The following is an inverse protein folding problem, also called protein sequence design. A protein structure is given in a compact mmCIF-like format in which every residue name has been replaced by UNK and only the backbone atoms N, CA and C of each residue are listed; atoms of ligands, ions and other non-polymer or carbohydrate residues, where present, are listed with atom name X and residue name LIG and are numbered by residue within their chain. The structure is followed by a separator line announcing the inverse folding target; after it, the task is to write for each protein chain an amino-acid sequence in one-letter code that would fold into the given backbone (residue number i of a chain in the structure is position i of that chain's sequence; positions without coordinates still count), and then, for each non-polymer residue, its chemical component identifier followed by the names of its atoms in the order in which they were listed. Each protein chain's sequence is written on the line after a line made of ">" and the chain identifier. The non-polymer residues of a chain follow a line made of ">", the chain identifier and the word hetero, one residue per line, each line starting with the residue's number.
data_IF_463285609448
#
_entry.id   IF_463285609448
#
_cell.length_a   1.000
_cell.length_b   1.000
_cell.length_c   1.000
_cell.angle_alpha   90.00
_cell.angle_beta   90.00
_cell.angle_gamma   90.00
#
_symmetry.space_group_name_H-M   'P 1'
#
loop_
_entity.id
_entity.type
_entity.pdbx_description
1 polymer ?
#
# COMPACT_ATOMS: atom_id res chain seq x y z
N UNK A 1 2.91 -29.68 3.67
CA UNK A 1 2.83 -28.86 1.99
C UNK A 1 4.02 -27.89 1.41
N UNK A 2 4.26 -27.23 2.38
CA UNK A 2 5.33 -25.98 2.15
C UNK A 2 7.04 -27.07 1.82
N UNK A 3 7.33 -28.01 2.45
CA UNK A 3 8.50 -29.02 1.77
C UNK A 3 8.76 -29.22 0.56
N UNK A 4 7.47 -29.52 -0.35
CA UNK A 4 7.17 -30.05 -1.38
C UNK A 4 7.24 -28.57 -2.43
N UNK A 5 6.63 -27.02 -1.72
CA UNK A 5 6.96 -26.22 -2.34
C UNK A 5 8.62 -25.32 -2.35
N UNK A 6 9.23 -25.64 -1.31
CA UNK A 6 10.57 -25.46 -1.04
C UNK A 6 11.06 -26.51 -2.46
N UNK A 7 11.01 -27.50 -2.12
CA UNK A 7 11.80 -28.65 -3.38
C UNK A 7 11.77 -28.33 -4.84
N UNK A 8 10.45 -28.14 -5.60
CA UNK A 8 10.26 -27.22 -6.66
C UNK A 8 10.54 -25.99 -6.63
N UNK A 9 10.73 -25.14 -6.20
CA UNK A 9 11.61 -24.11 -6.31
C UNK A 9 13.08 -24.25 -6.36
N UNK A 10 14.27 -25.02 -5.10
CA UNK A 10 15.02 -24.97 -5.87
C UNK A 10 15.86 -25.88 -6.94
N UNK A 11 14.18 -26.40 -7.90
CA UNK A 11 14.66 -27.33 -8.70
C UNK A 11 15.21 -26.13 -10.00
N UNK A 12 14.15 -25.51 -9.74
CA UNK A 12 13.51 -24.19 -11.03
C UNK A 12 14.97 -23.36 -10.66
N UNK A 13 15.13 -22.73 -9.75
CA UNK A 13 15.79 -21.59 -9.40
C UNK A 13 16.95 -21.03 -9.17
N UNK A 14 17.75 -21.84 -9.53
CA UNK A 14 19.27 -22.41 -8.99
C UNK A 14 19.48 -21.81 -7.33
N UNK A 15 18.65 -21.66 -6.79
CA UNK A 15 18.79 -21.04 -4.99
C UNK A 15 18.78 -21.89 -4.26
N UNK A 16 19.39 -21.87 -2.76
CA UNK A 16 19.11 -22.32 -1.70
C UNK A 16 18.10 -22.75 -0.66
N UNK A 17 17.76 -23.78 -0.22
CA UNK A 17 16.85 -23.68 0.59
C UNK A 17 16.70 -21.90 1.69
N UNK A 18 17.85 -21.75 2.23
CA UNK A 18 18.22 -20.55 2.76
C UNK A 18 18.06 -19.34 2.27
N UNK A 19 18.44 -19.39 0.81
CA UNK A 19 18.41 -18.68 -0.24
C UNK A 19 16.69 -18.39 -0.25
N UNK A 20 16.12 -19.36 -1.02
CA UNK A 20 14.32 -19.28 -0.65
C UNK A 20 13.46 -18.79 0.73
N UNK A 21 14.23 -19.03 1.77
CA UNK A 21 13.96 -18.53 3.10
C UNK A 21 13.84 -17.22 3.11
N UNK A 22 14.96 -16.59 3.09
CA UNK A 22 15.75 -15.28 3.08
C UNK A 22 14.62 -14.19 2.23
N UNK A 23 14.28 -14.99 0.88
CA UNK A 23 13.45 -14.03 0.14
C UNK A 23 12.02 -14.13 0.88
N UNK A 24 11.65 -14.90 1.39
CA UNK A 24 10.64 -14.92 2.23
C UNK A 24 10.04 -14.12 3.51
N UNK A 25 11.03 -13.90 3.95
CA UNK A 25 11.07 -12.93 5.10
C UNK A 25 11.89 -11.76 5.06
N UNK A 26 12.12 -10.71 3.87
CA UNK A 26 12.28 -9.47 3.77
C UNK A 26 10.91 -8.31 4.67
N UNK A 27 11.60 -7.63 5.13
CA UNK A 27 11.09 -6.44 5.04
C UNK A 27 10.50 -5.94 3.90
N UNK A 28 9.56 -5.44 3.97
CA UNK A 28 9.11 -5.19 2.34
C UNK A 28 9.29 -3.66 2.04
N UNK A 29 9.63 -2.71 3.65
CA UNK A 29 10.23 -1.49 3.43
C UNK A 29 11.83 -1.19 2.89
N UNK A 30 12.70 -2.60 3.61
CA UNK A 30 14.11 -2.39 3.03
C UNK A 30 13.92 -3.01 2.24
N UNK A 31 13.52 -3.72 1.50
CA UNK A 31 13.39 -4.82 -0.10
C UNK A 31 12.08 -4.55 -0.94
N UNK A 32 11.56 -3.63 -1.22
CA UNK A 32 9.97 -3.69 -1.68
C UNK A 32 9.89 -4.54 -2.89
N UNK A 33 8.68 -5.29 -2.90
CA UNK A 33 8.99 -6.61 -4.03
C UNK A 33 8.39 -6.11 -5.47
N UNK A 34 7.61 -5.03 -5.51
CA UNK A 34 7.53 -3.79 -6.93
C UNK A 34 7.17 -2.38 -6.90
N UNK A 35 6.93 -2.07 -7.92
CA UNK A 35 6.66 -0.36 -7.86
C UNK A 35 5.77 -0.47 -6.78
N UNK A 36 5.50 1.47 -5.96
CA UNK A 36 4.57 1.34 -5.28
C UNK A 36 3.77 1.91 -5.65
N UNK A 37 2.44 1.24 -6.12
CA UNK A 37 1.19 1.86 -7.38
C UNK A 37 -0.24 1.94 -6.55
N UNK A 38 -0.21 0.93 -4.87
CA UNK A 38 -1.09 1.15 -4.23
C UNK A 38 -1.16 2.43 -3.35
N UNK A 39 -2.13 2.78 -2.92
CA UNK A 39 -2.58 3.63 -1.87
C UNK A 39 -2.74 3.54 -0.81
N UNK A 40 -1.99 4.17 0.09
CA UNK A 40 -2.39 4.13 1.80
C UNK A 40 -2.85 5.45 2.32
N UNK A 41 -3.73 5.41 3.07
CA UNK A 41 -3.83 6.77 3.87
C UNK A 41 -3.71 6.42 5.05
N UNK A 42 -2.93 6.92 5.96
CA UNK A 42 -2.69 7.03 7.75
C UNK A 42 -4.04 7.36 8.03
N UNK A 43 -4.85 7.47 8.52
CA UNK A 43 -5.64 7.61 9.57
C UNK A 43 -5.25 8.06 10.74
N UNK A 44 -4.50 7.92 11.47
CA UNK A 44 -4.15 8.96 12.78
C UNK A 44 -3.24 10.23 12.27
N UNK A 45 -3.06 10.57 10.83
CA UNK A 45 -2.50 11.50 10.58
C UNK A 45 -3.67 12.68 9.69
N UNK A 46 -4.66 11.70 9.45
CA UNK A 46 -5.74 12.45 8.28
C UNK A 46 -6.85 13.26 9.19
N UNK A 47 -6.85 14.11 8.96
CA UNK A 47 -7.89 15.27 9.21
C UNK A 47 -9.31 14.75 9.13
N UNK A 48 -9.75 14.00 8.15
CA UNK A 48 -10.81 13.91 7.33
C UNK A 48 -11.67 14.86 6.68
N UNK A 49 -13.03 14.87 6.65
CA UNK A 49 -13.41 16.04 6.00
C UNK A 49 -13.41 17.70 6.23
N UNK A 50 -12.41 17.70 7.05
CA UNK A 50 -12.17 19.20 7.59
C UNK A 50 -10.81 19.51 6.62
N UNK A 51 -10.11 18.70 5.59
CA UNK A 51 -9.40 18.84 4.90
C UNK A 51 -9.31 19.89 3.90
N UNK A 52 -8.48 20.93 3.70
CA UNK A 52 -8.94 21.61 2.68
C UNK A 52 -8.02 21.17 1.10
N UNK A 53 -7.53 20.24 1.15
CA UNK A 53 -7.81 19.40 -0.33
C UNK A 53 -7.96 18.19 0.19
N UNK A 54 -9.32 18.32 -0.07
CA UNK A 54 -9.88 16.71 -0.05
C UNK A 54 -9.49 15.66 -1.06
N UNK A 55 -9.00 14.67 -0.62
CA UNK A 55 -8.62 13.61 -1.49
C UNK A 55 -10.00 12.43 -2.10
N UNK A 56 -11.23 12.58 -1.09
CA UNK A 56 -12.23 12.39 -1.27
C UNK A 56 -12.88 13.04 -2.48
N UNK A 57 -12.89 14.21 -2.27
CA UNK A 57 -13.36 15.05 -3.70
C UNK A 57 -12.33 15.10 -5.11
N UNK A 58 -11.30 14.90 -4.92
CA UNK A 58 -10.43 15.02 -5.93
C UNK A 58 -10.35 13.52 -6.46
N UNK A 59 -10.48 12.84 -6.23
CA UNK A 59 -9.83 11.29 -6.28
C UNK A 59 -11.25 9.97 -5.68
N UNK A 60 -12.77 10.13 -5.71
CA UNK A 60 -13.93 9.92 -5.47
C UNK A 60 -13.90 7.95 -6.16
N UNK A 61 -13.29 8.12 -6.78
CA UNK A 61 -13.40 6.69 -7.22
C UNK A 61 -12.42 5.74 -6.46
N UNK A 62 -11.04 6.70 -5.83
CA UNK A 62 -9.78 6.00 -5.36
C UNK A 62 -9.90 6.02 -3.41
N UNK A 63 -11.09 7.31 -2.94
CA UNK A 63 -10.82 7.89 -2.04
C UNK A 63 -12.53 7.25 -1.11
N UNK A 64 -11.91 7.17 0.02
CA UNK A 64 -13.66 7.36 0.69
C UNK A 64 -13.58 7.82 2.08
N UNK A 65 -14.45 8.71 2.50
CA UNK A 65 -14.68 8.61 4.10
C UNK A 65 -14.78 7.73 5.34
N UNK A 66 -14.44 7.43 6.14
CA UNK A 66 -14.69 6.19 7.10
C UNK A 66 -15.69 7.20 8.03
N UNK A 67 -16.99 5.87 8.29
CA UNK A 67 -17.83 6.76 8.66
C UNK A 67 -17.78 6.96 10.21
N UNK A 68 -17.14 6.04 10.36
CA UNK A 68 -16.71 6.18 12.12
C UNK A 68 -16.29 7.19 12.57
N UNK A 69 -14.93 7.45 11.86
CA UNK A 69 -13.88 8.19 12.28
C UNK A 69 -13.55 9.87 11.69
N UNK A 70 -14.88 9.62 10.49
CA UNK A 70 -14.61 10.69 9.73
C UNK A 70 -13.25 11.16 8.69
N UNK A 71 -12.01 9.89 8.99
CA UNK A 71 -10.76 10.29 8.09
C UNK A 71 -11.22 9.97 6.98
N UNK A 72 -10.38 9.57 5.89
CA UNK A 72 -10.26 9.18 4.52
C UNK A 72 -9.52 8.14 4.88
N UNK A 73 -9.86 7.00 3.47
CA UNK A 73 -9.38 5.96 3.20
C UNK A 73 -9.52 5.34 1.49
N UNK A 74 -8.14 4.56 1.78
CA UNK A 74 -8.19 4.27 0.22
C UNK A 74 -9.55 2.98 -0.20
N UNK A 75 -10.27 3.43 -1.07
CA UNK A 75 -11.66 2.56 -1.39
C UNK A 75 -11.12 1.44 -2.64
N UNK A 76 -10.44 2.07 -3.78
CA UNK A 76 -9.63 0.92 -4.66
C UNK A 76 -8.00 1.73 -5.02
N UNK A 77 -7.53 0.38 -5.08
CA UNK A 77 -6.49 1.09 -5.79
C UNK A 77 -5.93 1.40 -7.16
N UNK A 78 -5.59 2.52 -7.41
CA UNK A 78 -4.95 3.16 -8.85
C UNK A 78 -4.82 2.46 -9.86
N UNK A 79 -4.75 2.36 -11.16
CA UNK A 79 -4.29 1.52 -11.76
C UNK A 79 -2.73 2.28 -12.05
N UNK A 80 -1.82 2.85 -11.11
CA UNK A 80 -0.68 3.29 -11.18
C UNK A 80 -0.68 4.68 -11.71
N UNK A 81 0.43 5.27 -12.09
CA UNK A 81 0.79 6.41 -12.72
C UNK A 81 -0.30 7.22 -13.63
N UNK A 82 -1.24 6.42 -14.58
CA UNK A 82 -2.34 6.85 -15.05
C UNK A 82 -3.09 7.92 -14.84
N UNK A 83 -3.49 8.18 -13.19
CA UNK A 83 -4.55 8.44 -12.65
C UNK A 83 -3.87 9.87 -11.97
N UNK A 84 -3.99 9.96 -12.54
CA UNK A 84 -3.70 12.47 -12.50
C UNK A 84 -4.03 12.83 -11.11
N UNK A 85 -5.56 12.09 -11.41
CA UNK A 85 -6.18 12.44 -9.88
C UNK A 85 -6.06 12.12 -8.41
N UNK A 86 -5.35 11.06 -8.65
CA UNK A 86 -4.83 10.07 -7.52
C UNK A 86 -3.67 11.00 -6.84
N UNK A 87 -2.60 11.14 -8.28
CA UNK A 87 -1.32 11.72 -7.86
C UNK A 87 -1.59 13.11 -7.39
N UNK A 88 -2.80 13.70 -7.82
CA UNK A 88 -2.90 15.17 -7.38
C UNK A 88 -3.17 14.95 -5.67
N UNK A 89 -4.22 13.85 -5.54
CA UNK A 89 -4.60 13.99 -4.12
C UNK A 89 -3.26 13.79 -3.12
N UNK A 90 -2.61 12.69 -3.74
CA UNK A 90 -1.00 12.03 -2.75
C UNK A 90 -0.23 13.29 -2.83
N UNK A 91 -0.19 14.16 -3.71
CA UNK A 91 1.43 15.26 -3.75
C UNK A 91 0.25 16.71 -3.00
N UNK A 92 -1.00 16.78 -3.32
CA UNK A 92 -1.12 17.67 -2.45
C UNK A 92 -2.12 17.64 -1.18
N UNK A 93 -1.62 16.02 -0.54
CA UNK A 93 -2.00 16.50 0.88
C UNK A 93 -1.28 17.25 1.96
N UNK A 94 -1.95 17.81 2.65
CA UNK A 94 -1.31 19.60 3.33
C UNK A 94 -0.87 18.24 4.49
N UNK A 95 -1.45 17.06 5.34
CA UNK A 95 -1.08 16.47 6.36
C UNK A 95 0.05 15.13 6.17
N UNK A 96 0.47 15.52 4.65
CA UNK A 96 1.04 14.13 3.93
C UNK A 96 0.88 13.11 4.90
N UNK A 97 -0.58 12.50 4.40
CA UNK A 97 -1.03 11.32 5.07
C UNK A 97 -1.36 10.55 4.43
N UNK A 98 -1.21 10.74 2.76
CA UNK A 98 -1.37 9.65 1.75
C UNK A 98 -0.28 9.32 1.35
N UNK A 99 -0.02 7.61 0.90
CA UNK A 99 1.32 7.30 0.69
C UNK A 99 1.37 6.53 -0.46
N UNK A 100 1.80 6.85 -1.44
CA UNK A 100 2.01 5.12 -2.11
C UNK A 100 3.10 4.15 -2.00
N UNK A 101 2.77 3.04 -1.93
CA UNK A 101 3.00 1.90 -1.22
C UNK A 101 2.88 0.53 -2.07
N UNK A 102 4.16 -0.39 -1.82
CA UNK A 102 3.69 -1.62 -2.35
C UNK A 102 2.42 -2.87 -2.44
N UNK A 103 1.94 -3.35 -2.90
CA UNK A 103 0.70 -4.10 -2.14
C UNK A 103 1.37 -4.89 -0.48
N UNK A 104 2.36 -5.11 -0.60
CA UNK A 104 2.94 -6.30 0.65
C UNK A 104 2.92 -4.85 1.96
N UNK A 105 3.32 -3.53 1.21
CA UNK A 105 4.14 -2.44 2.46
C UNK A 105 2.04 -2.08 2.65
N UNK A 106 1.09 -1.89 1.98
CA UNK A 106 0.18 -1.61 2.41
C UNK A 106 -1.05 -2.54 3.20
N UNK A 107 -0.50 -4.32 3.24
CA UNK A 107 -1.28 -4.89 4.11
C UNK A 107 -0.87 -4.73 5.09
N UNK A 108 0.64 -5.01 5.27
CA UNK A 108 1.21 -4.65 7.00
C UNK A 108 0.98 -3.26 7.44
N UNK A 109 0.51 -1.94 6.96
CA UNK A 109 0.73 -0.95 7.27
C UNK A 109 -1.26 -1.05 7.34
N UNK A 110 -1.88 -1.57 7.22
CA UNK A 110 -3.24 -1.55 6.97
C UNK A 110 -3.59 -2.41 8.60
N UNK A 111 -2.75 -3.42 8.57
CA UNK A 111 -3.15 -4.15 9.87
C UNK A 111 -2.64 -3.73 11.17
N UNK A 112 -1.49 -2.64 11.00
CA UNK A 112 -1.10 -2.24 12.15
C UNK A 112 -1.57 -1.04 12.59
N UNK A 113 -2.16 -0.23 11.27
CA UNK A 113 -2.79 1.10 11.72
C UNK A 113 -4.62 1.19 11.22
N UNK A 114 -5.19 0.26 10.87
CA UNK A 114 -6.56 0.16 10.80
C UNK A 114 -7.42 -0.83 11.68
#
# INVERSE_FOLDING_TARGET
>A
MIRRVIQAYQILSNYTASQIIETECLDPFDRPECEAFDVFVNELLCVGKACSNSCVERAPHAFTFVSSTGTARASSQGQGEEDYQVQCAVGQCPRSCIHYVTPSQRILLEELLH
#
